data_IF_697351668114
#
_entry.id   IF_697351668114
#
_cell.length_a   1.000
_cell.length_b   1.000
_cell.length_c   1.000
_cell.angle_alpha   90.00
_cell.angle_beta   90.00
_cell.angle_gamma   90.00
#
_symmetry.space_group_name_H-M   'P 1'
#
loop_
_entity.id
_entity.type
_entity.pdbx_description
1 polymer ?
#
# COMPACT_ATOMS: atom_id res chain seq x y z
N UNK A 1 26.74 -18.30 17.35
CA UNK A 1 26.46 -18.62 18.76
C UNK A 1 26.69 -16.86 19.49
N UNK A 2 25.78 -16.46 20.32
CA UNK A 2 25.43 -15.40 21.07
C UNK A 2 26.69 -15.84 22.52
N UNK A 3 27.90 -15.27 22.67
CA UNK A 3 28.00 -15.32 24.50
C UNK A 3 27.13 -15.20 25.12
N UNK A 4 26.57 -15.79 25.65
CA UNK A 4 25.18 -15.23 26.48
C UNK A 4 25.87 -14.46 27.69
N UNK A 5 27.43 -14.25 28.14
CA UNK A 5 27.56 -13.62 29.07
C UNK A 5 27.86 -11.56 28.48
N UNK A 6 28.23 -11.45 26.73
CA UNK A 6 28.23 -10.63 26.53
C UNK A 6 26.97 -9.57 26.00
N UNK A 7 26.06 -10.08 26.11
CA UNK A 7 24.48 -9.41 26.00
C UNK A 7 23.22 -10.18 27.45
N UNK A 8 23.71 -9.73 28.74
CA UNK A 8 22.57 -10.21 29.75
C UNK A 8 21.09 -9.75 29.48
N UNK A 9 20.96 -8.64 28.45
CA UNK A 9 19.55 -7.70 28.44
C UNK A 9 19.12 -8.29 27.29
N UNK A 10 19.35 -9.30 26.35
CA UNK A 10 19.16 -9.71 25.50
C UNK A 10 17.89 -10.83 25.90
N UNK A 11 16.35 -10.82 25.25
CA UNK A 11 15.76 -11.09 26.53
C UNK A 11 14.90 -12.72 25.04
N UNK A 12 15.42 -12.63 24.01
CA UNK A 12 15.78 -13.44 23.17
C UNK A 12 16.81 -14.59 23.26
N UNK A 13 17.42 -14.59 23.75
CA UNK A 13 18.77 -15.58 24.16
C UNK A 13 18.43 -16.62 25.05
N UNK A 14 18.76 -17.66 24.53
CA UNK A 14 18.16 -18.90 24.94
C UNK A 14 19.55 -19.27 25.90
N UNK A 15 19.42 -19.39 27.09
CA UNK A 15 20.20 -19.68 28.10
C UNK A 15 20.47 -21.12 28.38
N UNK A 16 21.82 -21.31 28.07
CA UNK A 16 22.66 -22.40 28.12
C UNK A 16 23.65 -23.02 29.51
N UNK A 17 23.54 -24.01 30.40
CA UNK A 17 23.33 -24.14 31.39
C UNK A 17 25.28 -24.55 30.95
N UNK A 18 26.31 -24.36 31.38
CA UNK A 18 27.75 -24.49 31.42
C UNK A 18 27.86 -26.20 31.42
N UNK A 19 28.36 -26.85 30.32
CA UNK A 19 29.07 -28.12 29.86
C UNK A 19 27.32 -28.97 29.27
N UNK A 20 25.99 -27.78 29.15
CA UNK A 20 25.32 -28.71 28.22
C UNK A 20 25.60 -28.67 26.27
N UNK A 21 25.46 -30.00 26.17
CA UNK A 21 26.28 -30.21 24.82
C UNK A 21 25.54 -29.38 23.75
N UNK A 22 26.09 -28.32 22.95
CA UNK A 22 24.95 -27.62 21.81
C UNK A 22 25.18 -28.29 20.61
N UNK A 23 26.20 -28.39 20.11
CA UNK A 23 26.70 -29.23 18.93
C UNK A 23 26.54 -30.72 19.17
N UNK A 24 26.72 -31.57 18.48
CA UNK A 24 26.98 -33.44 18.53
C UNK A 24 28.50 -33.42 18.75
N UNK A 25 29.37 -33.14 18.00
CA UNK A 25 30.89 -32.94 18.59
C UNK A 25 31.68 -31.61 17.81
N UNK A 26 31.79 -30.69 18.28
CA UNK A 26 32.25 -29.49 18.02
C UNK A 26 33.82 -29.30 17.88
N UNK A 27 34.51 -30.65 18.53
CA UNK A 27 35.73 -30.44 18.12
C UNK A 27 35.89 -31.57 16.98
N UNK A 28 35.10 -32.24 16.50
CA UNK A 28 34.99 -33.28 15.17
C UNK A 28 34.93 -32.17 13.75
N UNK A 29 34.73 -30.65 13.63
CA UNK A 29 34.21 -30.46 13.09
C UNK A 29 35.91 -30.28 12.06
N UNK A 30 35.53 -29.37 10.48
CA UNK A 30 36.63 -29.95 9.97
C UNK A 30 38.20 -30.12 10.22
N UNK A 31 38.34 -31.05 10.68
CA UNK A 31 39.79 -31.01 11.69
C UNK A 31 41.08 -31.35 10.42
N UNK A 32 40.44 -32.22 9.51
CA UNK A 32 41.46 -32.37 8.04
C UNK A 32 42.04 -31.13 7.49
N UNK A 33 41.12 -30.11 7.20
CA UNK A 33 41.05 -29.18 6.76
C UNK A 33 42.02 -28.32 7.89
N UNK A 34 42.38 -28.06 9.00
CA UNK A 34 43.18 -27.54 10.05
C UNK A 34 44.58 -27.97 9.44
N UNK A 35 44.76 -29.19 9.19
CA UNK A 35 46.20 -29.86 9.61
C UNK A 35 47.14 -29.28 7.80
N UNK A 36 46.08 -29.39 6.79
CA UNK A 36 46.37 -28.68 5.34
C UNK A 36 46.29 -27.93 5.36
N UNK A 37 47.11 -26.10 5.72
CA UNK A 37 46.65 -24.94 5.12
C UNK A 37 46.98 -24.73 3.58
N UNK A 38 47.55 -25.62 2.89
CA UNK A 38 47.17 -25.70 1.56
C UNK A 38 45.64 -26.41 0.49
N UNK A 39 45.02 -27.12 1.09
CA UNK A 39 43.89 -27.25 0.76
C UNK A 39 42.98 -26.71 1.11
N UNK A 40 43.15 -25.57 1.61
CA UNK A 40 41.98 -24.29 1.64
C UNK A 40 41.76 -23.82 0.55
N UNK A 41 42.65 -24.13 -0.20
CA UNK A 41 42.52 -23.38 -2.00
C UNK A 41 42.10 -24.06 -2.73
N UNK A 42 41.91 -25.50 -2.77
CA UNK A 42 41.98 -26.67 -3.94
C UNK A 42 40.83 -27.44 -3.64
N UNK A 43 39.41 -26.71 -5.18
CA UNK A 43 39.46 -27.81 -6.06
C UNK A 43 39.37 -29.05 -6.08
N UNK A 44 38.87 -29.73 -4.71
CA UNK A 44 37.90 -31.33 -4.92
C UNK A 44 37.02 -30.87 -3.44
N UNK A 45 35.74 -30.31 -4.20
CA UNK A 45 34.72 -30.92 -2.69
C UNK A 45 34.26 -31.55 -2.42
N UNK A 46 34.97 -32.86 -2.56
CA UNK A 46 34.78 -34.38 -2.46
C UNK A 46 35.90 -34.91 -1.31
N UNK A 47 36.45 -33.86 -0.93
CA UNK A 47 37.61 -33.69 0.32
C UNK A 47 36.86 -33.04 1.52
N UNK A 48 36.26 -32.43 1.23
CA UNK A 48 35.58 -31.32 2.57
C UNK A 48 34.09 -32.17 2.80
N UNK A 49 34.61 -33.42 3.81
CA UNK A 49 33.74 -34.38 4.27
C UNK A 49 33.43 -34.22 5.62
N UNK A 50 33.14 -33.40 6.77
CA UNK A 50 32.38 -33.93 7.67
C UNK A 50 32.16 -32.61 8.90
N UNK A 51 31.08 -31.94 8.17
CA UNK A 51 30.13 -31.07 9.35
C UNK A 51 29.37 -31.58 10.47
N UNK A 52 29.55 -32.97 10.24
CA UNK A 52 28.69 -33.74 11.26
C UNK A 52 28.67 -33.60 13.07
N UNK A 53 30.11 -33.58 13.28
CA UNK A 53 30.00 -32.37 14.78
C UNK A 53 29.22 -30.81 14.95
N UNK A 54 29.17 -29.89 13.60
CA UNK A 54 28.14 -29.00 13.94
C UNK A 54 26.56 -29.47 13.84
N UNK A 55 26.17 -30.67 13.50
CA UNK A 55 24.70 -30.98 14.38
C UNK A 55 24.46 -30.77 15.19
N UNK A 56 23.19 -30.37 15.76
CA UNK A 56 23.01 -30.35 17.14
C UNK A 56 22.89 -31.61 17.62
N UNK A 57 23.27 -31.60 19.11
CA UNK A 57 23.63 -32.72 19.75
C UNK A 57 21.59 -32.97 20.38
N UNK A 58 21.59 -34.24 20.51
CA UNK A 58 20.62 -34.87 20.99
C UNK A 58 19.44 -34.17 21.78
N UNK A 59 19.89 -33.47 22.37
CA UNK A 59 19.17 -32.90 23.35
C UNK A 59 19.71 -31.29 23.01
N UNK A 60 19.95 -30.66 22.23
CA UNK A 60 20.12 -29.09 22.57
C UNK A 60 19.11 -28.34 22.75
N UNK A 61 19.85 -27.46 23.52
CA UNK A 61 19.04 -26.38 23.96
C UNK A 61 18.51 -25.24 22.89
N UNK A 62 19.09 -25.57 21.61
CA UNK A 62 19.00 -25.08 20.33
C UNK A 62 17.45 -25.44 19.59
N UNK A 63 17.64 -27.13 19.55
CA UNK A 63 16.50 -27.29 19.02
C UNK A 63 15.03 -26.63 19.26
N UNK A 64 14.11 -26.73 17.79
CA UNK A 64 13.00 -25.51 17.55
C UNK A 64 13.13 -24.44 18.79
N UNK A 65 13.75 -23.50 18.81
CA UNK A 65 13.88 -21.93 19.64
C UNK A 65 14.56 -20.96 19.07
N UNK A 66 14.54 -21.12 17.29
CA UNK A 66 14.80 -19.84 16.47
C UNK A 66 13.20 -19.80 15.47
N UNK A 67 13.52 -18.97 14.75
CA UNK A 67 12.53 -18.10 14.11
C UNK A 67 12.44 -18.39 12.62
N UNK A 68 11.73 -18.25 12.12
CA UNK A 68 11.52 -18.44 10.74
C UNK A 68 12.06 -16.59 10.24
N UNK A 69 13.16 -16.47 9.58
CA UNK A 69 13.49 -15.41 9.21
C UNK A 69 13.06 -15.18 7.37
N UNK A 70 12.20 -14.37 7.19
CA UNK A 70 11.70 -13.68 5.61
C UNK A 70 12.19 -12.38 5.63
N UNK A 71 12.86 -12.39 4.10
CA UNK A 71 13.64 -11.15 4.20
C UNK A 71 12.55 -9.76 3.70
N UNK A 72 12.92 -8.66 3.31
CA UNK A 72 12.42 -7.67 2.43
C UNK A 72 11.03 -8.51 1.52
N UNK A 73 11.67 -9.10 0.67
CA UNK A 73 11.15 -9.55 -0.63
C UNK A 73 10.01 -10.76 -0.54
N UNK A 74 9.97 -11.23 1.35
CA UNK A 74 9.17 -12.21 1.18
C UNK A 74 9.54 -14.19 1.45
N UNK A 75 11.28 -14.00 1.16
CA UNK A 75 12.06 -15.00 1.00
C UNK A 75 12.38 -15.68 2.68
N UNK A 76 12.20 -16.61 2.39
CA UNK A 76 12.50 -17.45 3.48
C UNK A 76 14.23 -18.31 2.92
N UNK A 77 14.82 -18.66 4.12
CA UNK A 77 15.62 -20.02 4.06
C UNK A 77 15.02 -21.16 4.14
N UNK A 78 14.89 -22.05 3.24
CA UNK A 78 14.02 -22.91 2.63
C UNK A 78 14.77 -24.61 3.20
N UNK A 79 15.99 -24.36 3.10
CA UNK A 79 17.00 -25.69 3.97
C UNK A 79 18.21 -25.30 4.27
N UNK A 80 18.37 -26.05 5.35
CA UNK A 80 19.68 -25.69 6.16
C UNK A 80 21.00 -26.03 5.95
N UNK A 81 22.08 -25.36 6.44
CA UNK A 81 23.21 -25.69 5.77
C UNK A 81 23.57 -27.88 5.18
N UNK A 82 22.87 -28.87 5.70
CA UNK A 82 23.10 -30.02 5.98
C UNK A 82 21.80 -30.08 4.80
N UNK A 83 20.78 -29.35 4.04
CA UNK A 83 19.79 -29.74 3.05
C UNK A 83 18.86 -30.44 4.04
N UNK A 84 18.59 -30.39 5.16
CA UNK A 84 17.56 -30.59 5.71
C UNK A 84 15.98 -29.41 5.54
N UNK A 85 14.87 -29.73 5.40
CA UNK A 85 13.78 -28.61 5.36
C UNK A 85 13.91 -27.87 6.28
N UNK A 86 13.79 -26.38 6.21
CA UNK A 86 13.58 -25.21 7.34
C UNK A 86 12.24 -25.39 8.08
N UNK A 87 12.15 -25.75 9.10
CA UNK A 87 10.61 -26.20 9.54
C UNK A 87 10.07 -24.89 10.45
N UNK A 88 8.53 -24.97 10.67
CA UNK A 88 7.67 -24.32 11.54
C UNK A 88 8.16 -23.40 12.64
N UNK A 89 9.14 -24.71 13.37
CA UNK A 89 9.65 -23.99 14.61
C UNK A 89 11.39 -24.71 14.67
N UNK A 90 11.92 -23.65 13.59
CA UNK A 90 13.67 -23.64 12.98
C UNK A 90 14.63 -23.88 14.37
N UNK A 91 15.42 -24.73 13.81
CA UNK A 91 16.57 -24.54 15.07
C UNK A 91 17.05 -23.41 15.16
N UNK A 92 17.95 -23.13 16.16
CA UNK A 92 18.69 -21.56 16.62
C UNK A 92 20.10 -21.98 15.72
N UNK A 93 20.71 -21.87 14.65
CA UNK A 93 21.79 -22.07 13.67
C UNK A 93 21.25 -22.63 12.32
N UNK A 94 22.69 -23.35 12.31
CA UNK A 94 22.66 -23.70 10.45
C UNK A 94 22.25 -24.84 10.57
N UNK A 95 21.37 -26.08 11.53
CA UNK A 95 21.26 -26.85 11.60
C UNK A 95 19.84 -27.55 11.56
N UNK A 96 19.09 -28.00 11.06
CA UNK A 96 18.21 -28.36 11.73
C UNK A 96 18.00 -30.29 12.36
N UNK A 97 16.97 -29.91 13.13
CA UNK A 97 16.73 -31.75 13.66
C UNK A 97 15.41 -32.52 13.08
N UNK A 98 15.25 -33.62 13.60
CA UNK A 98 14.24 -34.34 13.11
C UNK A 98 13.12 -34.16 14.36
N UNK A 99 13.60 -33.26 15.08
CA UNK A 99 12.83 -33.88 16.47
C UNK A 99 11.43 -32.94 16.28
N UNK A 100 10.37 -33.08 15.83
CA UNK A 100 9.30 -31.99 15.57
C UNK A 100 9.00 -31.25 16.77
N UNK A 101 9.20 -29.96 17.04
CA UNK A 101 8.75 -29.17 17.93
C UNK A 101 7.23 -29.39 18.53
N UNK A 102 6.86 -28.22 19.35
CA UNK A 102 4.92 -27.39 19.09
C UNK A 102 4.58 -27.49 18.04
N UNK A 103 3.68 -28.32 18.06
CA UNK A 103 2.86 -28.14 16.64
C UNK A 103 2.03 -26.60 16.45
N UNK A 104 2.86 -25.69 15.36
CA UNK A 104 2.53 -24.70 15.02
C UNK A 104 2.20 -24.39 13.52
N UNK A 105 1.93 -23.57 13.16
CA UNK A 105 1.17 -23.13 11.67
C UNK A 105 1.80 -22.07 11.79
N UNK A 106 2.81 -21.79 10.03
CA UNK A 106 3.43 -19.98 10.01
C UNK A 106 2.80 -20.05 8.62
N UNK A 107 2.82 -19.16 7.95
CA UNK A 107 3.01 -18.83 6.58
C UNK A 107 3.45 -16.89 6.54
N UNK A 108 4.04 -17.04 5.48
CA UNK A 108 4.28 -15.68 4.53
C UNK A 108 3.13 -14.71 3.98
N UNK A 109 1.97 -15.84 3.73
CA UNK A 109 1.12 -14.83 3.13
C UNK A 109 -0.31 -14.85 3.68
N UNK A 110 -0.13 -15.59 4.94
CA UNK A 110 -1.50 -15.64 5.81
C UNK A 110 -0.71 -15.18 7.23
N UNK A 111 -1.76 -14.10 7.92
CA UNK A 111 -1.64 -13.44 9.53
C UNK A 111 -1.50 -14.96 10.23
N UNK A 112 -1.17 -15.42 11.10
CA UNK A 112 -1.40 -16.46 12.00
C UNK A 112 -1.09 -15.86 13.80
N UNK A 113 -1.78 -15.70 14.22
CA UNK A 113 -2.05 -15.73 15.86
C UNK A 113 -1.42 -16.92 16.77
N UNK A 114 -0.77 -16.93 17.13
CA UNK A 114 -0.48 -18.70 17.96
C UNK A 114 -0.88 -18.48 18.96
N UNK A 115 -1.30 -17.29 19.62
CA UNK A 115 -2.00 -16.84 21.26
C UNK A 115 -3.33 -17.46 20.91
N UNK A 116 -4.23 -16.60 19.69
CA UNK A 116 -5.75 -16.98 19.90
C UNK A 116 -5.91 -17.96 18.92
N UNK A 117 -4.90 -18.67 18.24
CA UNK A 117 -5.37 -19.68 17.19
C UNK A 117 -6.19 -19.15 16.17
N UNK A 118 -5.89 -18.53 15.42
CA UNK A 118 -6.55 -17.68 14.66
C UNK A 118 -5.94 -17.54 13.16
N UNK A 119 -6.34 -17.26 12.07
CA UNK A 119 -5.59 -16.93 10.78
C UNK A 119 -6.50 -16.39 9.74
N UNK A 120 -6.09 -15.25 9.49
CA UNK A 120 -6.77 -13.64 8.81
C UNK A 120 -5.93 -13.64 7.60
N UNK A 121 -6.16 -13.05 6.61
CA UNK A 121 -6.12 -12.26 5.79
C UNK A 121 -5.56 -13.21 4.16
N UNK A 122 -6.48 -14.48 4.54
CA UNK A 122 -6.58 -15.52 3.30
C UNK A 122 -7.44 -14.67 2.33
N UNK A 123 -6.68 -14.69 1.20
CA UNK A 123 -7.10 -14.22 0.09
C UNK A 123 -8.01 -14.80 -0.81
N UNK A 124 -8.84 -13.90 -1.65
CA UNK A 124 -10.23 -14.47 -2.07
C UNK A 124 -9.84 -15.78 -2.85
N UNK A 125 -10.77 -16.97 -3.08
CA UNK A 125 -10.41 -18.12 -3.98
C UNK A 125 -9.28 -18.82 -2.97
N UNK A 126 -8.67 -18.68 -2.19
CA UNK A 126 -7.47 -19.23 -2.00
C UNK A 126 -8.45 -20.93 -1.48
N UNK A 127 -7.56 -22.10 -2.32
CA UNK A 127 -7.82 -23.32 -2.01
C UNK A 127 -7.21 -24.17 -1.14
N UNK A 128 -7.76 -24.79 -0.83
CA UNK A 128 -6.96 -26.03 0.46
C UNK A 128 -5.67 -26.29 0.44
N UNK A 129 -5.53 -26.34 -1.25
CA UNK A 129 -4.17 -26.66 -2.08
C UNK A 129 -3.17 -26.03 -1.99
N UNK A 130 -3.19 -24.67 -2.07
CA UNK A 130 -2.87 -23.65 -2.16
C UNK A 130 -2.66 -23.11 -0.84
N UNK A 131 -3.83 -23.12 0.05
CA UNK A 131 -3.58 -22.55 1.54
C UNK A 131 -2.49 -23.85 1.97
N UNK A 132 -2.35 -24.59 2.10
CA UNK A 132 -1.17 -26.06 2.29
C UNK A 132 0.08 -25.83 1.79
N UNK A 133 0.33 -25.34 0.31
CA UNK A 133 1.44 -24.76 -0.27
C UNK A 133 1.61 -23.59 0.66
N UNK A 134 1.23 -22.58 0.83
CA UNK A 134 1.84 -21.35 1.46
C UNK A 134 1.85 -21.10 2.70
N UNK A 135 1.49 -22.99 3.56
CA UNK A 135 1.47 -23.19 4.97
C UNK A 135 2.68 -23.69 5.60
N UNK A 136 3.58 -23.50 6.44
CA UNK A 136 4.85 -23.68 6.89
C UNK A 136 4.52 -24.42 8.20
N UNK A 137 5.38 -25.98 8.05
CA UNK A 137 4.95 -26.75 9.62
C UNK A 137 6.21 -27.75 8.97
N UNK A 138 6.43 -28.16 10.38
CA UNK A 138 7.32 -28.83 10.62
C UNK A 138 6.82 -30.16 9.65
N UNK A 139 8.22 -31.00 9.15
CA UNK A 139 8.19 -32.41 8.61
C UNK A 139 7.53 -33.20 9.16
N UNK A 140 6.30 -33.84 8.30
CA UNK A 140 5.44 -35.64 9.25
C UNK A 140 4.52 -34.83 9.69
N UNK A 141 4.46 -33.08 10.14
CA UNK A 141 2.83 -32.73 10.49
C UNK A 141 1.96 -32.49 8.95
N UNK A 142 0.58 -32.69 9.80
CA UNK A 142 -0.45 -33.18 8.60
C UNK A 142 -0.93 -31.71 8.91
N UNK A 143 -1.75 -30.99 7.86
CA UNK A 143 -2.73 -30.17 7.83
C UNK A 143 -4.18 -30.49 7.16
N UNK A 144 -5.44 -30.64 7.89
CA UNK A 144 -6.03 -30.89 7.50
C UNK A 144 -7.64 -29.57 8.27
N UNK A 145 -7.92 -29.06 6.86
CA UNK A 145 -9.48 -28.10 6.81
C UNK A 145 -10.58 -28.58 6.99
N UNK A 146 -11.83 -28.42 7.91
CA UNK A 146 -12.72 -28.48 7.96
C UNK A 146 -13.59 -27.47 7.94
N UNK A 147 -14.82 -27.23 7.26
CA UNK A 147 -16.24 -26.84 7.04
C UNK A 147 -16.73 -25.97 8.38
N UNK A 148 -17.22 -25.05 8.10
CA UNK A 148 -18.11 -24.65 9.56
C UNK A 148 -18.78 -25.92 10.27
N UNK A 149 -19.43 -26.36 9.37
CA UNK A 149 -19.84 -27.66 9.97
C UNK A 149 -19.28 -29.07 10.31
N UNK A 150 -17.58 -29.30 10.27
CA UNK A 150 -17.05 -29.79 10.61
C UNK A 150 -16.53 -30.93 9.89
N UNK A 151 -17.18 -30.78 8.57
CA UNK A 151 -16.59 -31.92 6.95
C UNK A 151 -15.36 -31.39 7.26
N UNK A 152 -14.49 -32.86 6.59
CA UNK A 152 -13.21 -32.56 5.58
C UNK A 152 -13.70 -31.78 4.64
N UNK A 153 -12.73 -30.81 3.79
CA UNK A 153 -12.74 -30.31 2.67
C UNK A 153 -11.24 -31.15 1.71
N UNK A 154 -11.86 -30.72 0.60
CA UNK A 154 -10.96 -31.68 -0.41
C UNK A 154 -9.77 -30.30 -0.90
N UNK A 155 -8.55 -31.01 -1.95
CA UNK A 155 -7.92 -29.91 -2.23
C UNK A 155 -8.74 -28.49 -2.86
N UNK A 156 -9.88 -28.98 -3.60
CA UNK A 156 -9.64 -28.10 -4.43
C UNK A 156 -10.80 -26.66 -4.03
N UNK A 157 -11.63 -27.31 -2.99
CA UNK A 157 -12.43 -26.49 -1.72
C UNK A 157 -11.85 -25.28 -1.40
N UNK A 158 -12.73 -24.24 -1.59
CA UNK A 158 -11.99 -22.96 -1.48
C UNK A 158 -12.17 -22.56 0.68
N UNK A 159 -11.21 -22.11 1.05
CA UNK A 159 -11.15 -21.35 2.50
C UNK A 159 -12.07 -20.56 2.63
N UNK A 160 -12.91 -20.40 3.85
CA UNK A 160 -13.58 -18.87 4.02
C UNK A 160 -13.84 -18.90 5.79
N UNK A 161 -14.18 -17.75 6.46
CA UNK A 161 -13.98 -17.27 7.34
C UNK A 161 -15.12 -18.32 8.35
N UNK A 162 -14.74 -18.74 9.43
CA UNK A 162 -15.51 -19.69 10.05
C UNK A 162 -15.40 -21.31 10.24
N UNK A 163 -13.95 -21.45 9.22
CA UNK A 163 -13.50 -22.76 8.93
C UNK A 163 -12.67 -23.37 9.84
N UNK A 164 -12.12 -24.57 10.19
CA UNK A 164 -11.32 -24.54 10.89
C UNK A 164 -10.40 -25.28 10.08
N UNK A 165 -8.69 -25.34 10.68
CA UNK A 165 -7.05 -25.51 10.48
C UNK A 165 -6.83 -26.45 11.02
N UNK A 166 -6.62 -27.84 11.22
CA UNK A 166 -5.82 -28.94 12.10
C UNK A 166 -4.92 -29.38 12.05
N UNK A 167 -3.49 -28.95 12.90
CA UNK A 167 -2.57 -29.00 12.24
C UNK A 167 -2.03 -30.49 13.68
N UNK A 168 -1.60 -31.65 13.15
CA UNK A 168 -1.89 -32.94 14.09
C UNK A 168 -0.21 -33.96 13.44
N UNK A 169 -0.13 -34.06 14.21
CA UNK A 169 1.30 -35.41 14.17
C UNK A 169 1.30 -36.29 14.93
N UNK A 170 1.49 -37.62 14.68
CA UNK A 170 1.43 -39.01 15.42
C UNK A 170 2.10 -38.57 17.00
N UNK A 171 1.64 -39.52 17.75
CA UNK A 171 2.19 -38.78 19.45
C UNK A 171 2.08 -37.34 20.19
N UNK A 172 1.48 -36.34 19.54
CA UNK A 172 1.30 -35.33 19.96
C UNK A 172 -0.44 -34.50 20.06
N UNK A 173 -0.62 -33.81 20.54
CA UNK A 173 -1.83 -33.08 20.42
C UNK A 173 -2.12 -32.15 19.61
N UNK A 174 -3.79 -32.80 18.83
CA UNK A 174 -3.66 -31.63 17.22
C UNK A 174 -3.68 -30.70 17.44
N UNK A 175 -3.56 -29.22 17.18
CA UNK A 175 -3.65 -28.01 17.42
C UNK A 175 -4.55 -27.76 16.25
N UNK A 176 -5.80 -26.62 16.98
CA UNK A 176 -6.58 -26.44 15.85
C UNK A 176 -6.98 -24.29 15.56
N UNK A 177 -6.59 -24.25 14.97
CA UNK A 177 -6.98 -22.86 14.30
C UNK A 177 -7.86 -22.31 13.59
N UNK A 178 -8.67 -21.23 13.50
CA UNK A 178 -10.01 -21.12 13.45
C UNK A 178 -9.75 -19.63 12.73
N UNK A 179 -10.09 -19.77 10.87
CA UNK A 179 -9.87 -18.50 10.17
C UNK A 179 -11.02 -18.10 10.48
N UNK A 180 -10.47 -16.63 10.43
CA UNK A 180 -11.14 -15.58 10.88
C UNK A 180 -12.08 -14.62 9.62
N UNK A 181 -13.29 -14.73 9.56
CA UNK A 181 -13.66 -13.65 8.51
C UNK A 181 -13.45 -12.30 8.07
N UNK A 182 -12.93 -11.87 7.36
CA UNK A 182 -12.47 -10.38 7.45
C UNK A 182 -13.54 -9.60 7.28
N UNK A 183 -13.87 -8.63 8.51
CA UNK A 183 -14.69 -7.20 9.04
C UNK A 183 -14.38 -6.64 7.90
N UNK A 184 -13.58 -6.40 6.85
CA UNK A 184 -12.99 -5.26 6.42
C UNK A 184 -13.73 -4.92 5.16
N UNK A 185 -15.01 -3.73 5.33
CA UNK A 185 -15.72 -3.07 4.38
C UNK A 185 -15.31 -1.79 3.78
N UNK A 186 -13.82 -1.21 4.17
CA UNK A 186 -13.48 -0.13 3.66
C UNK A 186 -13.84 0.28 1.94
N UNK A 187 -14.29 1.15 1.61
CA UNK A 187 -13.87 1.35 0.26
C UNK A 187 -12.96 2.56 0.23
N UNK A 188 -12.16 2.32 -0.70
CA UNK A 188 -11.50 3.49 -1.75
C UNK A 188 -11.77 3.58 -2.97
N UNK A 189 -11.23 4.83 -4.25
CA UNK A 189 -11.19 4.86 -5.39
C UNK A 189 -10.11 5.91 -6.06
N UNK A 190 -9.65 5.40 -6.99
CA UNK A 190 -8.22 6.17 -7.56
C UNK A 190 -9.04 7.14 -8.24
N UNK A 191 -10.52 7.12 -8.60
CA UNK A 191 -11.14 7.95 -9.82
C UNK A 191 -12.16 8.75 -9.03
N UNK A 192 -12.57 8.63 -8.29
CA UNK A 192 -13.79 9.28 -7.33
C UNK A 192 -13.45 9.58 -6.14
N UNK A 193 -13.58 10.50 -5.77
CA UNK A 193 -13.47 11.26 -4.47
C UNK A 193 -15.06 10.71 -3.36
N UNK A 194 -14.16 10.07 -2.30
CA UNK A 194 -15.23 9.36 -1.22
C UNK A 194 -14.40 10.31 0.20
N UNK A 195 -15.25 10.89 0.27
CA UNK A 195 -15.67 11.59 1.69
C UNK A 195 -16.63 11.78 2.46
N UNK A 196 -16.39 11.17 3.71
CA UNK A 196 -17.74 11.47 4.92
C UNK A 196 -19.14 10.40 4.76
N UNK A 197 -18.63 9.12 4.23
CA UNK A 197 -19.63 8.20 3.95
C UNK A 197 -20.29 8.38 2.45
N UNK A 198 -19.55 9.40 1.97
CA UNK A 198 -20.30 9.93 0.40
C UNK A 198 -19.01 9.60 -0.81
N UNK A 199 -19.45 8.99 -2.03
CA UNK A 199 -18.64 8.56 -2.99
C UNK A 199 -19.68 9.83 -4.04
N UNK A 200 -18.62 10.66 -4.96
CA UNK A 200 -18.93 11.65 -6.08
C UNK A 200 -18.19 11.02 -7.12
N UNK A 201 -19.20 10.84 -7.84
CA UNK A 201 -19.34 9.95 -9.05
C UNK A 201 -19.49 11.19 -10.21
N UNK A 202 -18.58 11.01 -11.24
CA UNK A 202 -19.04 12.29 -12.47
C UNK A 202 -20.09 11.76 -13.38
N UNK A 203 -20.60 12.90 -13.33
CA UNK A 203 -22.28 12.95 -14.13
C UNK A 203 -21.97 14.01 -15.22
N UNK A 204 -22.49 13.01 -16.52
CA UNK A 204 -22.62 13.51 -17.58
C UNK A 204 -23.86 12.55 -18.31
N UNK A 205 -24.89 13.58 -19.10
CA UNK A 205 -25.78 13.11 -19.42
C UNK A 205 -26.19 12.29 -20.84
N UNK A 206 -24.94 12.62 -21.59
CA UNK A 206 -24.54 11.71 -22.87
C UNK A 206 -24.09 10.25 -22.39
N UNK A 207 -23.13 10.13 -21.23
CA UNK A 207 -23.14 8.90 -21.02
C UNK A 207 -22.92 8.78 -19.39
N UNK A 208 -24.39 8.67 -18.62
CA UNK A 208 -24.15 7.96 -17.57
C UNK A 208 -23.57 7.13 -17.18
N UNK A 209 -23.01 7.04 -15.53
CA UNK A 209 -22.38 5.95 -15.40
C UNK A 209 -23.58 5.00 -14.99
N UNK A 210 -23.10 3.33 -15.41
CA UNK A 210 -23.26 2.51 -14.77
C UNK A 210 -22.98 2.09 -13.55
N UNK A 211 -24.11 0.77 -12.54
CA UNK A 211 -23.60 0.39 -11.33
C UNK A 211 -22.00 -0.33 -11.81
N UNK A 212 -21.92 -0.79 -12.96
CA UNK A 212 -21.09 -1.77 -13.23
C UNK A 212 -19.36 -0.69 -13.20
N UNK A 213 -19.62 0.11 -14.41
CA UNK A 213 -18.67 1.16 -14.43
C UNK A 213 -18.52 1.24 -12.87
N UNK A 214 -19.52 2.20 -11.77
CA UNK A 214 -19.09 2.24 -10.84
C UNK A 214 -18.04 1.76 -9.73
N UNK A 215 -18.72 0.28 -9.44
CA UNK A 215 -18.14 -0.92 -9.09
C UNK A 215 -16.44 -1.15 -9.55
N UNK A 216 -16.11 -1.04 -10.99
CA UNK A 216 -15.04 -1.43 -11.18
C UNK A 216 -14.21 -0.27 -11.05
N UNK A 217 -14.46 1.11 -10.74
CA UNK A 217 -13.69 2.21 -10.26
C UNK A 217 -13.38 2.10 -8.74
N UNK A 218 -13.92 1.52 -8.18
CA UNK A 218 -13.89 1.41 -6.44
C UNK A 218 -12.94 0.14 -6.60
N UNK A 219 -12.15 0.01 -4.98
CA UNK A 219 -11.32 -0.93 -4.50
C UNK A 219 -12.03 -1.19 -3.46
N UNK A 220 -12.50 -2.26 -2.98
CA UNK A 220 -13.09 -3.19 -1.46
C UNK A 220 -11.98 -3.92 -1.27
N UNK A 221 -12.23 -4.80 -0.25
CA UNK A 221 -10.91 -5.61 0.21
C UNK A 221 -11.62 -7.15 -0.47
N UNK A 222 -10.42 -7.71 -0.67
CA UNK A 222 -11.11 -8.83 -1.86
C UNK A 222 -12.24 -9.55 -1.73
N UNK A 223 -12.25 -10.12 -0.06
CA UNK A 223 -13.57 -10.76 0.16
C UNK A 223 -14.60 -10.07 0.59
N UNK A 224 -14.95 -9.13 0.76
CA UNK A 224 -15.86 -8.08 0.35
C UNK A 224 -16.41 -8.05 -1.20
N UNK A 225 -18.17 -8.21 -0.68
CA UNK A 225 -19.14 -7.97 -1.52
C UNK A 225 -19.26 -6.77 -2.16
N UNK A 226 -19.05 -5.93 -3.20
CA UNK A 226 -19.48 -4.47 -3.65
C UNK A 226 -21.03 -4.47 -4.44
N UNK A 227 -22.11 -3.95 -4.08
CA UNK A 227 -23.25 -4.08 -4.62
C UNK A 227 -23.58 -2.03 -4.61
N UNK A 228 -24.45 -2.01 -5.75
CA UNK A 228 -25.53 -0.64 -5.58
C UNK A 228 -26.76 -1.28 -5.73
N UNK A 229 -27.47 -0.20 -4.74
CA UNK A 229 -28.93 -0.64 -4.34
C UNK A 229 -29.07 1.14 -4.37
N UNK A 230 -30.72 0.49 -4.57
CA UNK A 230 -31.80 1.57 -4.94
C UNK A 230 -33.01 1.30 -4.17
N UNK A 231 -32.98 1.42 -2.67
CA UNK A 231 -33.98 0.94 -1.94
C UNK A 231 -33.76 -0.50 -1.52
N UNK A 232 -34.89 -0.76 -1.67
CA UNK A 232 -34.33 -2.51 -1.49
C UNK A 232 -33.69 -3.37 -3.19
N UNK A 233 -33.95 -2.81 -3.86
CA UNK A 233 -33.23 -3.32 -5.22
C UNK A 233 -31.99 -3.03 -5.60
N UNK A 234 -30.93 -4.52 -5.96
CA UNK A 234 -29.61 -4.40 -5.96
C UNK A 234 -29.94 -3.85 -7.78
N UNK A 235 -28.85 -2.82 -7.93
CA UNK A 235 -28.74 -2.87 -9.69
C UNK A 235 -28.11 -3.94 -10.73
N UNK A 236 -27.99 -4.04 -11.39
CA UNK A 236 -27.20 -4.95 -12.57
C UNK A 236 -26.01 -3.99 -13.53
N UNK A 237 -25.69 -4.55 -13.34
CA UNK A 237 -23.89 -3.48 -13.97
C UNK A 237 -24.38 -2.56 -15.30
N UNK A 238 -25.62 -3.15 -16.38
CA UNK A 238 -25.71 -2.56 -17.04
C UNK A 238 -26.98 -0.93 -16.41
N UNK A 239 -27.38 -0.92 -15.22
CA UNK A 239 -28.31 -0.25 -14.85
C UNK A 239 -27.66 1.29 -14.34
N UNK A 240 -28.05 2.46 -15.00
CA UNK A 240 -27.45 3.74 -14.42
C UNK A 240 -27.56 4.17 -13.00
N UNK A 241 -26.86 4.68 -12.50
CA UNK A 241 -26.97 5.57 -10.97
C UNK A 241 -27.54 6.31 -11.40
N UNK A 242 -27.98 6.71 -9.96
CA UNK A 242 -28.53 8.06 -9.63
C UNK A 242 -27.85 8.68 -8.46
N UNK A 243 -28.19 10.00 -7.92
CA UNK A 243 -28.33 10.67 -6.83
C UNK A 243 -29.18 9.95 -5.86
N UNK A 244 -28.78 9.64 -4.71
CA UNK A 244 -29.10 8.95 -2.96
C UNK A 244 -29.14 7.33 -3.45
N UNK A 245 -29.01 6.71 -4.55
CA UNK A 245 -28.28 5.59 -4.76
C UNK A 245 -27.25 4.94 -3.19
N UNK A 246 -27.23 3.95 -3.04
CA UNK A 246 -26.34 3.40 -1.37
C UNK A 246 -25.20 2.51 -2.62
N UNK A 247 -24.21 2.54 -2.66
CA UNK A 247 -23.00 1.51 -2.43
C UNK A 247 -22.60 0.79 -1.73
N UNK A 248 -23.16 -0.39 -1.47
CA UNK A 248 -23.11 -0.81 -0.12
C UNK A 248 -21.84 -2.16 -0.36
N UNK A 249 -20.84 -1.81 0.86
CA UNK A 249 -19.13 -3.18 1.15
C UNK A 249 -20.22 -3.72 2.03
N UNK A 250 -20.02 -5.22 1.52
CA UNK A 250 -20.12 -6.02 2.70
C UNK A 250 -19.53 -6.77 2.83
N UNK A 251 -18.68 -6.96 3.92
CA UNK A 251 -17.76 -7.80 4.00
C UNK A 251 -17.58 -9.22 4.47
N UNK A 252 -16.70 -9.88 4.28
CA UNK A 252 -17.25 -11.37 4.75
C UNK A 252 -17.76 -12.34 5.70
N UNK A 253 -17.78 -11.40 7.10
CA UNK A 253 -18.50 -11.48 8.38
C UNK A 253 -19.73 -11.07 8.23
N UNK A 254 -20.69 -10.46 6.96
CA UNK A 254 -21.64 -9.80 6.79
C UNK A 254 -22.11 -8.62 7.33
N UNK A 255 -20.69 -8.32 7.39
CA UNK A 255 -20.93 -6.55 8.05
C UNK A 255 -20.95 -5.34 7.00
N UNK A 256 -22.16 -4.42 6.68
CA UNK A 256 -21.98 -3.47 5.51
C UNK A 256 -21.21 -2.04 6.25
N UNK A 257 -21.19 -1.54 5.27
CA UNK A 257 -21.03 -0.15 5.11
C UNK A 257 -21.69 0.62 4.16
N UNK A 258 -22.09 1.31 4.15
CA UNK A 258 -23.13 2.46 3.34
C UNK A 258 -22.36 3.40 2.79
N UNK A 259 -22.36 3.68 1.53
CA UNK A 259 -21.88 4.77 0.94
C UNK A 259 -22.48 5.77 0.10
N UNK A 260 -23.37 6.51 0.41
CA UNK A 260 -24.21 7.41 -0.73
C UNK A 260 -23.94 7.64 -1.96
N UNK A 261 -23.88 7.49 -3.04
CA UNK A 261 -24.26 8.28 -4.27
C UNK A 261 -24.57 9.40 -4.21
N UNK A 262 -23.54 10.41 -5.12
CA UNK A 262 -23.54 11.48 -5.36
C UNK A 262 -23.00 11.75 -6.60
N UNK A 263 -24.24 12.40 -7.25
CA UNK A 263 -23.52 12.82 -8.92
C UNK A 263 -23.03 14.20 -8.98
N UNK A 264 -21.42 14.37 -9.66
CA UNK A 264 -21.00 15.82 -9.34
C UNK A 264 -20.01 16.37 -11.23
N UNK A 265 -20.89 16.66 -10.94
CA UNK A 265 -20.05 17.33 -12.61
C UNK A 265 -19.24 19.12 -12.24
N UNK A 266 -19.41 19.32 -11.07
CA UNK A 266 -18.41 20.39 -10.94
C UNK A 266 -17.54 19.98 -10.22
N UNK A 267 -15.88 20.72 -10.43
CA UNK A 267 -14.97 19.71 -9.02
C UNK A 267 -13.93 21.14 -8.95
N UNK A 268 -13.87 21.56 -8.03
CA UNK A 268 -13.22 22.74 -7.59
C UNK A 268 -11.74 22.65 -6.56
N UNK A 269 -10.40 22.99 -7.33
CA UNK A 269 -8.97 22.35 -6.26
C UNK A 269 -9.54 23.02 -4.86
N UNK A 270 -9.43 24.30 -4.24
CA UNK A 270 -10.30 24.59 -3.11
C UNK A 270 -11.33 23.68 -2.18
N UNK A 271 -12.39 23.53 -3.01
CA UNK A 271 -13.83 22.97 -2.27
C UNK A 271 -13.17 21.70 -2.41
N UNK A 272 -12.72 20.76 -3.02
CA UNK A 272 -11.89 19.49 -3.14
C UNK A 272 -10.58 19.05 -2.27
N UNK A 273 -10.15 20.08 -2.26
CA UNK A 273 -8.99 19.98 -1.47
C UNK A 273 -8.93 18.67 -0.81
N UNK A 274 -8.06 17.62 -0.55
CA UNK A 274 -7.41 16.27 0.25
C UNK A 274 -6.80 16.72 1.26
N UNK A 275 -6.17 17.47 1.47
CA UNK A 275 -5.38 18.10 2.44
C UNK A 275 -4.16 17.11 2.43
N UNK A 276 -3.00 16.33 3.38
CA UNK A 276 -1.86 15.37 3.43
C UNK A 276 -2.03 14.43 2.52
N UNK A 277 -3.14 13.83 2.34
CA UNK A 277 -3.53 12.87 1.27
C UNK A 277 -4.03 13.26 -0.06
N UNK A 278 -3.15 12.81 -0.85
CA UNK A 278 -3.24 13.13 -2.64
C UNK A 278 -5.09 12.87 -2.77
N UNK A 279 -5.84 13.28 -3.36
CA UNK A 279 -7.06 13.64 -3.87
C UNK A 279 -7.05 12.57 -4.32
N UNK A 280 -8.67 12.19 -5.10
CA UNK A 280 -9.07 11.00 -5.91
C UNK A 280 -9.11 11.29 -7.27
N UNK A 281 -9.25 12.97 -7.66
CA UNK A 281 -9.23 13.53 -8.64
C UNK A 281 -8.05 14.66 -8.67
N UNK A 282 -7.77 15.09 -7.56
CA UNK A 282 -7.30 16.59 -7.75
C UNK A 282 -5.26 15.86 -7.07
N UNK A 283 -4.62 16.51 -7.61
CA UNK A 283 -3.06 15.72 -7.01
C UNK A 283 -2.55 17.19 -6.94
N UNK A 284 -1.66 17.25 -6.39
CA UNK A 284 0.05 18.18 -6.26
C UNK A 284 0.38 17.98 -6.55
N UNK A 285 1.66 18.26 -8.15
CA UNK A 285 2.46 17.70 -8.93
C UNK A 285 3.54 18.50 -9.25
N UNK A 286 4.57 18.02 -9.49
CA UNK A 286 5.83 18.02 -9.78
C UNK A 286 6.33 17.71 -11.18
N UNK A 287 7.72 18.36 -11.93
CA UNK A 287 8.37 18.16 -12.70
C UNK A 287 9.22 18.83 -13.04
N UNK A 288 10.44 17.74 -13.05
CA UNK A 288 11.88 18.27 -13.30
C UNK A 288 11.95 18.85 -14.70
N UNK A 289 12.45 19.95 -15.16
CA UNK A 289 13.19 20.23 -16.51
C UNK A 289 12.88 19.52 -17.55
N UNK A 290 13.83 18.44 -17.38
CA UNK A 290 13.97 16.97 -18.22
C UNK A 290 13.40 15.61 -18.05
N UNK A 291 12.07 15.90 -17.00
CA UNK A 291 10.98 15.09 -16.43
C UNK A 291 9.66 14.56 -17.04
N UNK A 292 9.16 13.93 -16.40
CA UNK A 292 8.06 13.63 -15.87
C UNK A 292 7.13 14.12 -14.86
N UNK A 293 5.47 14.26 -14.67
CA UNK A 293 4.97 15.20 -13.62
C UNK A 293 4.96 13.75 -12.58
N UNK A 294 5.35 14.36 -11.40
CA UNK A 294 5.20 13.20 -10.57
C UNK A 294 4.43 14.01 -9.36
N UNK A 295 3.60 13.13 -8.61
CA UNK A 295 2.92 13.49 -7.12
C UNK A 295 3.82 13.54 -6.15
N UNK A 296 3.69 15.14 -5.36
CA UNK A 296 4.17 15.82 -4.61
C UNK A 296 3.89 14.61 -3.20
N UNK A 297 5.11 14.30 -2.51
CA UNK A 297 4.80 13.58 -1.31
C UNK A 297 4.74 14.37 0.42
N UNK A 298 5.48 15.39 0.19
CA UNK A 298 6.27 16.04 1.43
C UNK A 298 4.87 17.43 1.52
N UNK A 299 4.43 17.17 2.55
CA UNK A 299 3.28 18.29 3.04
C UNK A 299 3.20 18.82 4.47
N UNK A 300 3.41 19.84 4.67
CA UNK A 300 3.10 20.81 5.35
C UNK A 300 2.04 21.34 5.92
N UNK A 301 1.51 20.74 7.48
CA UNK A 301 0.43 20.79 8.08
C UNK A 301 0.23 22.14 8.68
N UNK A 302 1.35 22.78 8.93
CA UNK A 302 1.30 24.23 9.55
C UNK A 302 0.15 25.05 8.77
N UNK A 303 1.28 25.07 7.42
CA UNK A 303 0.35 26.14 6.23
C UNK A 303 0.21 24.66 4.87
N UNK A 304 -1.13 24.42 4.65
CA UNK A 304 -1.98 23.18 4.04
C UNK A 304 -1.89 23.49 2.88
N UNK A 305 -0.23 23.01 2.66
CA UNK A 305 0.47 23.00 1.58
C UNK A 305 1.64 21.69 0.80
N UNK A 306 1.60 21.49 -0.10
CA UNK A 306 2.46 20.47 -0.89
C UNK A 306 3.99 20.91 -0.80
N UNK A 307 4.53 20.53 -0.56
CA UNK A 307 6.45 20.58 -0.29
C UNK A 307 6.71 20.27 -1.01
N UNK A 308 8.01 21.37 -2.14
CA UNK A 308 8.76 20.91 -2.80
C UNK A 308 10.01 21.71 -2.55
N UNK A 309 10.92 20.76 -1.55
CA UNK A 309 11.91 21.13 -1.20
C UNK A 309 11.61 22.03 0.11
N UNK A 310 12.17 23.14 0.31
CA UNK A 310 11.76 24.09 0.57
C UNK A 310 10.91 24.94 0.66
N UNK A 311 10.11 24.68 -0.42
CA UNK A 311 9.26 25.79 -1.56
C UNK A 311 7.50 25.24 -0.95
N UNK A 312 6.65 26.12 -0.75
CA UNK A 312 5.36 25.79 -1.14
C UNK A 312 5.33 25.36 -2.33
N UNK A 313 4.19 24.19 -2.45
CA UNK A 313 3.86 23.74 -3.91
C UNK A 313 2.66 23.75 -4.06
N UNK A 314 1.55 23.40 -4.70
CA UNK A 314 0.41 23.25 -4.69
C UNK A 314 -0.34 23.25 -3.26
N UNK A 315 -1.45 24.03 -3.25
CA UNK A 315 -1.84 24.19 -1.74
C UNK A 315 -3.24 24.83 -1.87
N UNK A 316 -3.93 26.04 -0.51
CA UNK A 316 -4.85 26.42 -0.74
C UNK A 316 -4.19 27.69 -0.07
N UNK A 317 -4.61 28.82 -0.22
CA UNK A 317 -4.64 30.69 0.59
C UNK A 317 -5.39 30.24 1.83
N UNK A 318 -4.78 29.51 3.04
CA UNK A 318 -5.78 29.71 4.15
C UNK A 318 -5.29 30.86 4.91
N UNK A 319 -6.17 31.78 5.53
CA UNK A 319 -5.45 32.93 6.47
C UNK A 319 -5.87 32.15 7.97
N UNK A 320 -6.20 30.94 8.43
CA UNK A 320 -6.31 30.60 9.45
C UNK A 320 -6.53 28.71 9.17
N UNK A 321 -5.67 28.11 10.00
CA UNK A 321 -5.02 26.72 9.64
C UNK A 321 -6.21 25.63 10.17
N UNK A 322 -6.98 26.03 11.10
CA UNK A 322 -8.08 25.75 11.21
C UNK A 322 -9.79 25.53 10.42
N UNK A 323 -9.90 26.83 9.24
CA UNK A 323 -10.96 27.17 8.54
C UNK A 323 -11.07 25.72 7.63
N UNK A 324 -12.73 25.65 7.41
CA UNK A 324 -12.69 24.55 6.19
C UNK A 324 -12.66 25.45 4.73
N UNK A 325 -12.20 24.69 3.83
CA UNK A 325 -12.30 26.03 2.69
C UNK A 325 -13.54 26.29 2.00
N UNK A 326 -13.98 27.39 2.05
CA UNK A 326 -14.93 28.22 1.82
C UNK A 326 -14.69 28.42 -0.15
N UNK A 327 -16.37 29.16 -0.79
CA UNK A 327 -15.94 29.35 -2.22
C UNK A 327 -15.15 30.91 -1.95
N UNK A 328 -14.45 31.45 -1.47
CA UNK A 328 -13.89 32.47 -0.70
C UNK A 328 -12.06 31.68 -0.96
N UNK A 329 -11.81 30.74 -0.81
CA UNK A 329 -10.53 30.38 -0.49
C UNK A 329 -10.21 29.63 -1.73
N UNK A 330 -9.13 30.63 -1.99
CA UNK A 330 -7.96 30.23 -3.65
C UNK A 330 -7.10 29.14 -3.45
N UNK A 331 -6.35 28.39 -4.43
CA UNK A 331 -5.84 27.64 -4.92
C UNK A 331 -4.15 28.43 -4.84
N UNK A 332 -3.54 27.73 -4.13
CA UNK A 332 -2.35 28.75 -4.03
C UNK A 332 -1.02 27.62 -4.93
N UNK A 333 -0.31 28.17 -5.87
CA UNK A 333 0.58 27.68 -6.64
C UNK A 333 1.63 28.32 -6.23
N UNK A 334 3.14 27.83 -6.07
CA UNK A 334 4.08 28.28 -6.24
C UNK A 334 5.32 27.64 -7.17
N UNK A 335 6.46 28.16 -8.11
CA UNK A 335 6.85 28.10 -8.48
C UNK A 335 8.58 28.13 -7.96
N UNK A 336 9.12 26.98 -7.29
CA UNK A 336 10.39 26.97 -6.80
C UNK A 336 10.96 27.92 -8.01
N UNK A 337 12.26 28.93 -7.02
CA UNK A 337 13.24 29.62 -8.15
C UNK A 337 14.33 28.32 -8.07
N UNK A 338 14.75 29.59 -9.82
CA UNK A 338 15.46 28.61 -10.44
C UNK A 338 16.49 26.80 -10.18
N UNK A 339 15.07 26.31 -9.55
CA UNK A 339 15.53 24.67 -9.71
C UNK A 339 15.04 24.18 -10.86
N UNK A 340 14.45 25.00 -11.83
CA UNK A 340 14.05 24.32 -13.60
C UNK A 340 12.36 23.30 -12.82
N UNK A 341 12.19 23.17 -11.62
CA UNK A 341 10.76 22.66 -11.30
C UNK A 341 9.84 23.17 -11.09
N UNK A 342 9.03 22.82 -11.98
CA UNK A 342 7.37 23.11 -11.93
C UNK A 342 6.58 22.30 -11.35
N UNK A 343 5.30 23.43 -10.28
CA UNK A 343 4.57 22.56 -10.18
C UNK A 343 3.15 22.64 -10.60
N UNK A 344 2.07 22.10 -10.41
CA UNK A 344 0.89 21.84 -10.66
C UNK A 344 -0.02 21.58 -9.73
N UNK A 345 -1.68 22.50 -10.16
CA UNK A 345 -2.58 21.74 -9.55
C UNK A 345 -3.12 20.67 -10.75
N UNK A 346 -3.33 18.89 -10.34
CA UNK A 346 -3.66 18.51 -11.37
C UNK A 346 -4.97 17.63 -11.54
N UNK A 347 -5.82 17.89 -12.08
CA UNK A 347 -7.03 17.30 -12.04
C UNK A 347 -6.97 16.23 -12.97
N UNK A 348 -7.34 15.09 -12.30
CA UNK A 348 -6.84 13.91 -13.35
C UNK A 348 -8.89 13.59 -12.99
N UNK A 349 -8.93 12.88 -14.80
CA UNK A 349 -10.45 13.16 -15.62
C UNK A 349 -10.95 11.33 -14.70
N UNK A 350 -11.52 11.33 -14.24
CA UNK A 350 -12.20 10.36 -13.65
C UNK A 350 -13.21 9.32 -14.78
N UNK A 351 -13.62 9.88 -16.21
CA UNK A 351 -14.31 8.69 -16.89
C UNK A 351 -14.05 10.41 -17.97
N UNK A 352 -14.77 9.38 -19.44
CA UNK A 352 -14.23 10.32 -20.58
C UNK A 352 -15.27 10.82 -21.03
N UNK A 353 -15.36 12.10 -21.48
CA UNK A 353 -16.41 13.27 -21.88
C UNK A 353 -15.76 14.30 -22.44
N UNK A 354 -16.76 15.49 -22.08
CA UNK A 354 -16.11 16.89 -22.28
C UNK A 354 -15.62 17.85 -20.59
N UNK A 355 -14.90 18.21 -20.81
CA UNK A 355 -14.56 19.36 -19.66
C UNK A 355 -14.61 20.65 -19.76
N UNK A 356 -14.75 21.52 -19.30
CA UNK A 356 -14.33 23.11 -19.23
C UNK A 356 -14.10 23.22 -18.09
N UNK A 357 -12.47 24.12 -18.06
CA UNK A 357 -12.15 25.09 -17.39
C UNK A 357 -12.54 26.16 -17.16
N UNK A 358 -12.42 26.59 -15.81
CA UNK A 358 -12.80 28.15 -15.89
C UNK A 358 -11.70 28.56 -14.38
N UNK A 359 -11.82 30.00 -14.47
CA UNK A 359 -11.18 30.90 -13.01
C UNK A 359 -12.61 30.98 -13.08
N UNK A 360 -12.85 31.63 -11.77
CA UNK A 360 -13.82 31.80 -11.37
C UNK A 360 -14.38 33.41 -11.75
N UNK A 361 -15.52 33.35 -12.71
CA UNK A 361 -15.91 35.02 -13.69
C UNK A 361 -16.43 35.96 -12.60
N UNK A 362 -16.55 35.89 -11.42
CA UNK A 362 -17.28 37.17 -10.50
C UNK A 362 -15.99 37.66 -10.01
N UNK A 363 -14.95 37.28 -9.79
CA UNK A 363 -13.59 37.65 -9.61
C UNK A 363 -12.31 36.68 -10.10
N UNK A 364 -11.95 36.78 -11.44
CA UNK A 364 -11.26 36.04 -12.30
C UNK A 364 -9.67 36.79 -11.82
N UNK A 365 -9.04 35.39 -10.69
CA UNK A 365 -7.95 36.32 -9.47
C UNK A 365 -6.89 35.76 -10.11
N UNK A 366 -5.93 35.76 -11.10
CA UNK A 366 -4.36 35.43 -10.65
C UNK A 366 -3.50 36.30 -10.14
N UNK A 367 -2.81 35.89 -8.99
CA UNK A 367 -2.02 36.96 -8.33
C UNK A 367 -0.70 36.47 -8.25
N UNK A 368 0.22 37.06 -8.70
CA UNK A 368 1.90 36.71 -8.17
C UNK A 368 2.13 37.04 -6.83
N UNK A 369 2.56 36.60 -6.23
CA UNK A 369 2.32 37.58 -4.68
C UNK A 369 4.57 36.82 -4.32
N UNK A 370 5.21 37.89 -4.09
CA UNK A 370 6.81 38.10 -4.21
C UNK A 370 6.98 39.48 -4.54
N UNK A 371 8.70 39.70 -3.61
CA UNK A 371 8.52 41.17 -3.85
C UNK A 371 10.29 41.26 -4.79
N UNK A 372 10.30 40.11 -5.75
CA UNK A 372 11.69 40.48 -6.30
C UNK A 372 11.44 40.22 -7.87
N UNK A 373 11.36 41.13 -8.76
CA UNK A 373 11.94 41.07 -10.16
C UNK A 373 11.53 40.03 -11.47
N UNK A 374 11.02 38.80 -10.65
CA UNK A 374 10.61 37.75 -11.23
C UNK A 374 9.35 37.75 -11.96
N UNK A 375 9.49 36.67 -12.86
CA UNK A 375 7.84 36.56 -14.18
C UNK A 375 8.02 34.80 -13.48
N UNK A 376 6.53 34.29 -13.61
CA UNK A 376 6.03 33.32 -13.83
C UNK A 376 5.16 32.72 -14.74
N UNK A 377 5.85 31.88 -15.25
CA UNK A 377 4.57 31.28 -16.42
C UNK A 377 3.82 30.10 -16.26
N UNK A 378 2.58 30.94 -15.79
CA UNK A 378 1.00 29.44 -16.20
C UNK A 378 0.57 29.24 -17.03
N UNK A 379 0.15 27.83 -17.18
CA UNK A 379 0.34 27.18 -18.01
C UNK A 379 -1.11 26.02 -17.79
N UNK A 380 -2.09 26.27 -18.85
CA UNK A 380 -3.04 25.17 -19.08
C UNK A 380 -2.45 23.82 -19.50
N UNK A 381 -2.33 22.72 -19.38
CA UNK A 381 -1.97 21.62 -19.56
C UNK A 381 -2.90 20.11 -19.94
N UNK A 382 -3.08 19.76 -21.15
CA UNK A 382 -3.67 18.22 -20.91
C UNK A 382 -2.69 17.48 -21.33
N UNK A 383 -2.78 16.52 -20.69
CA UNK A 383 -1.39 15.30 -20.18
C UNK A 383 -0.05 16.25 -19.92
N UNK A 384 0.60 16.62 -21.07
CA UNK A 384 1.34 17.34 -21.52
C UNK A 384 1.52 18.71 -22.18
N UNK A 385 0.01 18.57 -23.17
CA UNK A 385 0.06 19.44 -24.58
C UNK A 385 -0.30 20.81 -23.56
N UNK A 386 0.34 21.52 -24.20
CA UNK A 386 0.27 23.08 -23.43
C UNK A 386 -1.53 23.83 -24.39
N UNK A 387 -2.46 23.71 -23.64
CA UNK A 387 -3.44 24.56 -24.15
C UNK A 387 -3.73 26.60 -24.20
N UNK A 388 -2.56 27.04 -23.10
CA UNK A 388 -2.98 28.42 -23.06
C UNK A 388 -1.45 28.59 -22.00
N UNK A 389 -0.93 29.67 -22.14
CA UNK A 389 -0.25 30.07 -21.02
C UNK A 389 -0.36 31.49 -21.11
N UNK A 390 0.31 32.41 -19.57
CA UNK A 390 0.04 33.68 -19.09
C UNK A 390 1.22 33.40 -18.68
N UNK A 391 2.22 35.20 -18.68
CA UNK A 391 2.95 35.34 -18.27
C UNK A 391 2.80 36.68 -17.08
N UNK A 392 2.66 36.07 -15.75
CA UNK A 392 2.51 37.12 -14.66
C UNK A 392 3.71 37.87 -13.99
N UNK A 393 3.52 39.03 -13.93
CA UNK A 393 4.92 40.15 -13.56
C UNK A 393 4.27 40.14 -12.35
N UNK A 394 5.70 40.67 -11.47
CA UNK A 394 5.03 40.79 -10.05
C UNK A 394 4.26 42.28 -10.19
N UNK A 395 3.57 42.09 -8.72
CA UNK A 395 2.26 43.14 -8.41
C UNK A 395 1.10 43.40 -9.46
N UNK A 396 1.00 42.75 -10.68
CA UNK A 396 -0.02 42.86 -11.32
C UNK A 396 -0.94 41.41 -11.42
N UNK A 397 -2.24 42.05 -11.35
CA UNK A 397 -3.22 41.11 -11.47
C UNK A 397 -3.70 40.58 -13.04
N UNK A 398 -3.24 39.55 -13.63
CA UNK A 398 -3.45 39.14 -14.86
C UNK A 398 -4.54 38.51 -15.44
N UNK A 399 -5.78 38.36 -14.29
CA UNK A 399 -6.91 37.75 -14.56
C UNK A 399 -7.26 37.60 -16.41
N UNK A 400 -7.50 38.56 -16.64
CA UNK A 400 -8.05 39.29 -18.59
C UNK A 400 -7.41 38.35 -19.66
N UNK A 401 -6.10 37.92 -19.25
CA UNK A 401 -5.56 37.17 -20.05
C UNK A 401 -5.77 36.00 -19.90
N UNK A 402 -6.03 35.33 -18.54
CA UNK A 402 -6.32 33.66 -18.59
C UNK A 402 -8.05 33.16 -18.51
N UNK A 403 -8.12 33.01 -20.83
CA UNK A 403 -9.84 32.49 -20.87
C UNK A 403 -10.29 31.12 -20.00
N UNK A 404 -11.61 31.27 -19.76
CA UNK A 404 -12.43 30.20 -19.95
C UNK A 404 -11.86 29.19 -21.15
N UNK A 405 -11.38 27.85 -20.98
CA UNK A 405 -11.15 26.84 -21.79
C UNK A 405 -12.51 25.62 -21.91
N UNK A 406 -13.21 26.21 -22.78
CA UNK A 406 -14.50 24.81 -23.19
C UNK A 406 -14.42 23.99 -24.16
N UNK A 407 -14.91 22.87 -23.62
CA UNK A 407 -15.08 22.23 -24.78
C UNK A 407 -13.62 21.06 -24.83
N UNK A 408 -12.88 20.65 -23.91
CA UNK A 408 -12.25 20.06 -24.12
C UNK A 408 -12.27 18.62 -24.01
N UNK A 409 -11.92 17.48 -24.93
CA UNK A 409 -12.12 16.63 -24.83
C UNK A 409 -11.22 15.63 -24.22
N UNK A 410 -11.59 14.76 -23.17
CA UNK A 410 -10.62 14.16 -22.76
C UNK A 410 -11.34 12.60 -22.30
N UNK A 411 -9.85 11.87 -21.92
CA UNK A 411 -10.66 10.26 -21.43
C UNK A 411 -9.64 10.26 -20.15
N UNK A 412 -10.74 9.43 -19.95
CA UNK A 412 -10.51 8.56 -18.30
C UNK A 412 -8.84 8.28 -18.21
N UNK A 413 -8.59 9.05 -17.15
CA UNK A 413 -7.16 8.88 -16.62
C UNK A 413 -6.51 10.33 -17.28
N UNK A 414 -6.28 10.80 -17.87
CA UNK A 414 -6.17 12.26 -18.66
C UNK A 414 -5.72 12.96 -17.12
N UNK A 415 -4.90 14.04 -17.47
CA UNK A 415 -4.53 14.96 -16.33
C UNK A 415 -5.21 16.47 -17.20
N UNK A 416 -5.52 17.28 -16.53
CA UNK A 416 -5.66 18.90 -16.73
C UNK A 416 -4.79 19.25 -15.66
N UNK A 417 -4.44 20.60 -16.11
CA UNK A 417 -2.91 20.87 -15.07
C UNK A 417 -3.31 22.53 -15.29
N UNK A 418 -2.93 23.16 -13.72
CA UNK A 418 -2.82 24.28 -13.99
C UNK A 418 -0.96 24.56 -13.29
N UNK A 419 -0.49 25.10 -14.04
CA UNK A 419 1.23 24.57 -13.64
C UNK A 419 1.37 25.92 -13.59
N UNK A 420 2.50 26.39 -12.57
CA UNK A 420 3.12 27.29 -12.59
C UNK A 420 5.11 27.10 -12.72
N UNK A 421 5.70 27.64 -13.35
CA UNK A 421 7.13 27.79 -14.14
C UNK A 421 7.69 29.24 -13.71
N UNK A 422 8.61 29.05 -12.66
CA UNK A 422 9.55 30.20 -12.64
C UNK A 422 10.27 30.70 -13.52
N UNK A 423 10.01 31.65 -14.29
CA UNK A 423 11.41 32.34 -15.42
C UNK A 423 12.38 32.74 -14.68
N UNK A 424 13.02 32.36 -13.73
CA UNK A 424 14.48 33.51 -13.03
C UNK A 424 14.42 34.05 -12.36
N UNK A 425 14.34 33.65 -10.96
CA UNK A 425 15.04 34.62 -10.11
C UNK A 425 14.77 34.43 -8.55
N UNK A 426 15.31 34.56 -7.58
CA UNK A 426 16.21 33.89 -6.37
C UNK A 426 14.65 33.64 -5.31
N UNK A 427 13.76 34.50 -5.59
CA UNK A 427 12.35 34.95 -4.83
C UNK A 427 11.36 33.87 -5.02
N UNK A 428 10.89 33.17 -4.10
CA UNK A 428 9.67 32.00 -3.72
C UNK A 428 7.98 33.10 -4.31
N UNK A 429 8.15 32.13 -5.36
CA UNK A 429 6.85 33.27 -6.07
C UNK A 429 6.00 32.04 -6.43
N UNK A 430 4.92 32.79 -5.81
CA UNK A 430 3.47 32.12 -5.59
C UNK A 430 2.21 32.88 -6.43
N UNK A 431 1.47 32.03 -6.99
CA UNK A 431 0.75 32.27 -7.62
C UNK A 431 -0.74 31.73 -7.11
N UNK A 432 -1.75 32.76 -6.71
CA UNK A 432 -2.96 32.61 -6.35
C UNK A 432 -4.17 32.46 -7.55
N UNK A 433 -4.75 31.43 -7.28
CA UNK A 433 -5.65 30.91 -8.63
C UNK A 433 -7.28 30.70 -7.77
N UNK A 434 -7.99 31.87 -8.22
CA UNK A 434 -9.17 31.48 -8.14
C UNK A 434 -9.88 30.76 -9.28
#
# INVERSE_FOLDING_TARGET
FYNVSSYPDDKAAVKVEKGTPVLADAASGPVKAAEDKQARRHEDPTEITVFDGFKLAENSPAINKGKVVIDRNGYSIDHDFFGHAVTATPEIGAAESDVIGDLVLRSVVYQIDQESKTISDIPKNTTVEQFCKDSIVDTGVTITVKSKDGKPLENADIIKGGMTVTVSCEGKEAVVYTVVASSDNKLKSAYYEVKDKTIYVPFTEKNPTTAGELKGNVQAAETAEVSVVSGEKTLKDQENIADAMTMRITAEDGKTNDYTIKQKNTYNWALDYAGPQQGNVWFGQKKAASGEWTEIKEYDSQYPNWMVNTYYGPGIDEQSHSAKPTEATHGLLSAPPSTGISTAMAYRVPKDGIVSFHVKDDEPYLRQNGNSGGTVTLKLLVNDEEKQSVILEQSKVQAKDWKAFDKIEVKRGDYIRVAAISNGNPTKPSVHVT
#
